data_IF_176480083783
#
_entry.id   IF_176480083783
#
_cell.length_a   1.000
_cell.length_b   1.000
_cell.length_c   1.000
_cell.angle_alpha   90.00
_cell.angle_beta   90.00
_cell.angle_gamma   90.00
#
_symmetry.space_group_name_H-M   'P 1'
#
loop_
_entity.id
_entity.type
_entity.pdbx_description
1 polymer ?
#
# COMPACT_ATOMS: atom_id res chain seq x y z
N UNK A 1 1.48 -28.82 8.62
CA UNK A 1 0.02 -28.87 8.05
C UNK A 1 0.32 -27.93 7.21
N UNK A 2 -0.51 -28.09 5.61
CA UNK A 2 -0.48 -27.10 4.30
C UNK A 2 -1.19 -25.75 4.55
N UNK A 3 -0.95 -24.93 4.18
CA UNK A 3 -1.82 -23.37 3.55
C UNK A 3 -1.71 -23.07 2.39
N UNK A 4 -2.12 -22.94 1.62
CA UNK A 4 -1.76 -22.07 0.27
C UNK A 4 -2.31 -20.88 0.31
N UNK A 5 -1.19 -19.76 -0.42
CA UNK A 5 -2.12 -18.71 -0.44
C UNK A 5 -2.02 -18.22 -2.06
N UNK A 6 -2.70 -17.75 -2.65
CA UNK A 6 -3.13 -17.82 -4.21
C UNK A 6 -3.15 -15.82 -4.06
N UNK A 7 -2.45 -15.44 -4.62
CA UNK A 7 -2.62 -13.73 -4.80
C UNK A 7 -3.01 -13.86 -6.53
N UNK A 8 -4.35 -13.28 -6.36
CA UNK A 8 -5.40 -12.78 -7.76
C UNK A 8 -4.68 -12.15 -7.99
N UNK A 9 -4.77 -11.09 -8.16
CA UNK A 9 -4.14 -9.50 -8.54
C UNK A 9 -3.43 -9.01 -7.42
N UNK A 10 -3.04 -7.76 -8.06
CA UNK A 10 -2.26 -7.00 -7.10
C UNK A 10 -1.85 -6.70 -5.46
N UNK A 11 -3.81 -6.71 -5.39
CA UNK A 11 -4.34 -6.41 -4.11
C UNK A 11 -5.04 -7.72 -2.82
N UNK A 12 -5.42 -8.69 -4.10
CA UNK A 12 -6.34 -9.48 -3.27
C UNK A 12 -5.74 -10.90 -3.24
N UNK A 13 -5.84 -11.42 -2.13
CA UNK A 13 -5.55 -12.82 -2.13
C UNK A 13 -6.00 -13.77 -1.64
N UNK A 14 -6.06 -14.97 -1.38
CA UNK A 14 -6.80 -15.79 -0.60
C UNK A 14 -6.09 -16.75 0.24
N UNK A 15 -6.08 -17.01 1.34
CA UNK A 15 -5.63 -18.06 2.21
C UNK A 15 -6.45 -19.71 2.28
N UNK A 16 -6.26 -20.64 2.08
CA UNK A 16 -6.57 -21.64 1.91
C UNK A 16 -5.91 -22.95 2.36
N UNK A 17 -6.51 -23.67 3.13
CA UNK A 17 -5.75 -25.31 3.99
C UNK A 17 -5.99 -24.26 5.54
N UNK A 18 -6.30 -23.34 5.69
CA UNK A 18 -6.66 -23.20 7.67
C UNK A 18 -7.80 -23.47 8.12
N UNK A 19 -7.56 -23.72 9.52
CA UNK A 19 -8.21 -24.55 10.38
C UNK A 19 -9.33 -23.10 10.81
N UNK A 20 -10.56 -23.50 11.39
CA UNK A 20 -11.82 -22.33 11.84
C UNK A 20 -10.97 -21.47 12.85
N UNK A 21 -10.14 -22.03 13.68
CA UNK A 21 -9.67 -21.49 14.99
C UNK A 21 -8.33 -20.60 14.44
N UNK A 22 -7.65 -20.64 13.67
CA UNK A 22 -6.23 -20.48 12.65
C UNK A 22 -7.36 -18.61 12.06
N UNK A 23 -7.95 -19.18 11.24
CA UNK A 23 -9.03 -18.14 10.34
C UNK A 23 -9.60 -17.44 11.47
N UNK A 24 -10.23 -17.09 12.33
CA UNK A 24 -10.72 -16.50 13.43
C UNK A 24 -9.80 -15.50 14.25
N UNK A 25 -8.43 -16.14 14.21
CA UNK A 25 -7.50 -15.47 14.56
C UNK A 25 -6.65 -14.27 13.62
N UNK A 26 -6.88 -14.97 12.67
CA UNK A 26 -6.34 -13.78 11.27
C UNK A 26 -7.46 -12.61 10.91
N UNK A 27 -9.01 -13.54 11.18
CA UNK A 27 -9.61 -12.49 11.14
C UNK A 27 -9.71 -11.64 12.37
N UNK A 28 -9.68 -11.49 13.59
CA UNK A 28 -9.67 -10.60 15.07
C UNK A 28 -8.56 -9.76 14.35
N UNK A 29 -7.22 -10.41 14.12
CA UNK A 29 -5.88 -9.22 13.89
C UNK A 29 -6.67 -8.29 12.65
N UNK A 30 -7.15 -8.38 11.86
CA UNK A 30 -7.55 -7.34 10.96
C UNK A 30 -8.86 -6.96 11.01
N UNK A 31 -9.53 -7.07 12.07
CA UNK A 31 -10.81 -6.31 12.71
C UNK A 31 -10.29 -5.42 13.81
N UNK A 32 -11.01 -4.35 13.05
CA UNK A 32 -11.27 -2.51 13.80
C UNK A 32 -12.38 -2.73 13.88
N UNK A 33 -12.70 -1.88 15.31
CA UNK A 33 -13.86 -1.31 15.27
C UNK A 33 -13.85 0.28 14.62
N UNK A 34 -15.02 0.51 14.12
CA UNK A 34 -15.24 1.60 13.60
C UNK A 34 -15.81 3.08 14.66
N UNK A 35 -15.32 3.81 14.46
CA UNK A 35 -15.64 5.25 15.52
C UNK A 35 -17.15 5.74 15.06
N UNK A 36 -17.45 5.80 14.26
CA UNK A 36 -19.36 5.94 13.68
C UNK A 36 -20.24 4.60 14.42
N UNK A 37 -19.83 3.51 14.80
CA UNK A 37 -20.29 2.64 14.94
C UNK A 37 -21.79 2.66 16.11
N UNK A 38 -21.46 3.37 17.06
CA UNK A 38 -22.11 4.04 18.08
C UNK A 38 -23.38 4.51 17.42
N UNK A 39 -23.27 5.20 15.95
CA UNK A 39 -24.32 6.32 15.71
C UNK A 39 -25.47 5.15 14.63
N UNK A 40 -24.76 4.18 14.32
CA UNK A 40 -25.69 3.30 12.97
C UNK A 40 -26.39 2.56 14.64
N UNK A 41 -27.69 2.28 13.21
CA UNK A 41 -29.01 1.83 14.17
C UNK A 41 -28.70 0.07 14.33
N UNK A 42 -27.70 -0.51 13.26
CA UNK A 42 -27.50 -1.89 13.07
C UNK A 42 -26.35 -2.18 14.52
N UNK A 43 -26.11 -1.69 14.80
CA UNK A 43 -24.92 -1.37 16.08
C UNK A 43 -25.80 -1.43 16.98
N UNK A 44 -26.69 -0.26 17.34
CA UNK A 44 -27.17 -0.03 18.66
C UNK A 44 -28.61 -1.45 18.73
N UNK A 45 -28.88 -2.11 17.67
CA UNK A 45 -30.24 -3.17 17.70
C UNK A 45 -29.27 -4.72 17.78
N UNK A 46 -27.80 -4.50 18.23
CA UNK A 46 -26.89 -5.61 18.53
C UNK A 46 -27.09 -6.49 17.15
N UNK A 47 -27.19 -6.00 15.85
CA UNK A 47 -27.35 -6.29 14.00
C UNK A 47 -25.92 -7.00 13.75
N UNK A 48 -25.34 -5.91 14.43
CA UNK A 48 -23.29 -5.80 13.46
C UNK A 48 -22.69 -5.35 14.46
N UNK A 49 -21.79 -5.99 15.04
CA UNK A 49 -20.59 -5.59 16.48
C UNK A 49 -19.72 -4.55 16.64
N UNK A 50 -19.83 -3.49 15.00
CA UNK A 50 -19.64 -2.23 14.99
C UNK A 50 -18.08 -2.39 14.19
N UNK A 51 -17.76 -3.54 13.84
CA UNK A 51 -16.37 -3.80 13.42
C UNK A 51 -16.10 -4.08 12.05
N UNK A 52 -15.14 -3.98 11.05
CA UNK A 52 -14.54 -3.72 10.21
C UNK A 52 -13.85 -5.23 9.97
N UNK A 53 -13.63 -5.98 8.92
CA UNK A 53 -12.69 -6.92 9.50
C UNK A 53 -11.94 -7.21 7.79
N UNK A 54 -10.99 -7.21 7.67
CA UNK A 54 -10.09 -7.47 6.79
C UNK A 54 -9.72 -8.48 6.32
N UNK A 55 -9.97 -9.58 6.78
CA UNK A 55 -9.74 -10.86 6.61
C UNK A 55 -10.86 -11.59 6.94
N UNK A 56 -11.66 -12.63 5.87
CA UNK A 56 -12.74 -12.79 6.02
C UNK A 56 -12.96 -14.57 6.43
N UNK A 57 -13.82 -14.83 6.77
CA UNK A 57 -13.51 -16.47 7.23
C UNK A 57 -13.52 -17.14 6.08
N UNK A 58 -13.89 -16.70 4.91
CA UNK A 58 -13.38 -17.69 3.86
C UNK A 58 -11.88 -17.50 3.48
N UNK A 59 -11.54 -17.18 4.25
CA UNK A 59 -9.55 -16.83 4.20
C UNK A 59 -9.43 -15.67 2.76
N UNK A 60 -10.57 -14.87 2.71
CA UNK A 60 -10.17 -13.94 1.32
C UNK A 60 -9.31 -12.09 2.44
N UNK A 61 -8.53 -11.72 1.69
CA UNK A 61 -7.91 -10.42 2.73
C UNK A 61 -7.13 -10.25 1.40
N UNK A 62 -5.61 -9.28 2.06
CA UNK A 62 -5.38 -8.18 0.76
C UNK A 62 -3.75 -8.43 1.41
N UNK A 63 -2.93 -8.42 -0.14
CA UNK A 63 -1.70 -8.81 -0.14
C UNK A 63 -0.96 -7.87 0.75
N UNK A 64 -0.90 -6.73 0.98
CA UNK A 64 -0.05 -5.95 1.88
C UNK A 64 -0.95 -5.65 3.40
N UNK A 65 -1.48 -6.93 3.83
CA UNK A 65 -2.06 -7.28 5.56
C UNK A 65 -1.54 -8.40 5.27
N UNK A 66 -0.77 -9.27 4.66
CA UNK A 66 -0.19 -11.02 4.51
C UNK A 66 0.97 -10.48 5.81
N UNK A 67 1.53 -9.58 5.90
CA UNK A 67 2.68 -9.04 6.72
C UNK A 67 2.06 -9.57 8.30
N UNK A 68 0.70 -9.03 8.92
CA UNK A 68 0.18 -9.40 9.53
C UNK A 68 -0.67 -10.36 10.02
N UNK A 69 -0.96 -11.54 9.21
CA UNK A 69 -1.24 -12.87 9.45
C UNK A 69 -0.17 -14.20 9.47
N UNK A 70 0.34 -13.82 8.43
CA UNK A 70 1.97 -14.56 8.31
C UNK A 70 2.34 -14.93 9.35
N UNK A 71 2.79 -14.16 10.44
CA UNK A 71 3.40 -14.74 11.79
C UNK A 71 2.08 -15.49 12.53
N UNK A 72 0.82 -15.20 12.61
CA UNK A 72 -0.01 -16.12 13.06
C UNK A 72 -0.01 -17.55 12.49
N UNK A 73 -0.38 -17.59 11.04
CA UNK A 73 -0.24 -18.85 10.69
C UNK A 73 0.76 -19.90 10.92
N UNK A 74 2.07 -18.91 10.67
CA UNK A 74 3.16 -19.96 11.01
C UNK A 74 3.40 -20.60 11.91
N UNK A 75 3.46 -19.75 13.23
CA UNK A 75 3.61 -19.71 14.68
C UNK A 75 1.87 -20.78 14.47
N UNK A 76 1.12 -21.11 14.33
CA UNK A 76 0.37 -22.32 14.31
C UNK A 76 0.89 -24.08 13.76
N UNK A 77 2.25 -23.46 12.88
CA UNK A 77 2.92 -24.62 12.45
C UNK A 77 2.13 -25.34 10.91
N UNK A 78 1.86 -24.05 10.30
CA UNK A 78 1.97 -24.23 8.81
C UNK A 78 3.10 -24.08 7.83
N UNK A 79 3.17 -24.68 6.84
CA UNK A 79 4.12 -24.18 5.69
C UNK A 79 3.34 -23.89 4.81
N UNK A 80 3.79 -22.66 4.09
CA UNK A 80 3.01 -22.06 3.40
C UNK A 80 3.72 -22.18 1.63
N UNK A 81 2.84 -22.31 0.65
CA UNK A 81 2.91 -22.98 -0.38
C UNK A 81 2.10 -21.24 -1.15
N UNK A 82 2.74 -20.85 -2.08
CA UNK A 82 2.48 -19.45 -2.29
C UNK A 82 1.93 -19.74 -3.79
N UNK A 83 1.13 -19.68 -4.34
CA UNK A 83 0.50 -19.50 -6.09
C UNK A 83 0.86 -18.45 -6.40
N UNK A 84 1.05 -17.45 -7.19
CA UNK A 84 1.24 -15.88 -7.29
C UNK A 84 0.94 -15.93 -8.98
N UNK A 85 -0.42 -15.04 -8.94
CA UNK A 85 -1.21 -15.49 -10.27
C UNK A 85 -1.19 -13.98 -10.51
N UNK A 86 -0.78 -12.93 -10.36
CA UNK A 86 -0.37 -11.72 -10.68
C UNK A 86 0.26 -11.40 -11.66
N UNK A 87 0.11 -10.44 -12.50
CA UNK A 87 1.04 -9.58 -13.98
C UNK A 87 2.14 -9.55 -13.14
N UNK A 88 3.18 -10.00 -14.09
CA UNK A 88 4.44 -9.50 -13.40
C UNK A 88 5.06 -8.70 -14.22
N UNK A 89 5.58 -7.59 -13.49
CA UNK A 89 5.49 -6.25 -14.73
C UNK A 89 6.88 -5.84 -14.81
N UNK A 90 7.80 -5.26 -15.49
CA UNK A 90 9.23 -5.37 -15.76
C UNK A 90 9.37 -4.12 -15.30
N UNK A 91 9.02 -2.92 -14.46
CA UNK A 91 9.25 -1.72 -14.15
C UNK A 91 10.61 -1.23 -14.19
N UNK A 92 11.25 -0.28 -14.72
CA UNK A 92 12.10 -0.02 -14.66
C UNK A 92 12.31 1.34 -14.54
N UNK A 93 12.38 2.43 -13.18
CA UNK A 93 12.67 3.13 -13.04
C UNK A 93 13.84 4.33 -12.93
N UNK A 94 14.13 5.25 -13.85
CA UNK A 94 15.25 6.20 -13.30
C UNK A 94 15.58 7.26 -12.48
N UNK A 95 16.04 6.71 -11.42
CA UNK A 95 16.21 7.93 -10.10
C UNK A 95 16.18 8.99 -10.70
N UNK A 96 15.93 9.88 -9.87
CA UNK A 96 15.77 11.33 -9.93
C UNK A 96 16.94 11.91 -9.25
N UNK A 97 17.52 13.14 -9.12
CA UNK A 97 18.47 13.75 -8.53
C UNK A 97 18.33 15.39 -8.43
N UNK A 98 19.16 16.22 -8.29
CA UNK A 98 18.60 17.55 -7.88
C UNK A 98 18.84 18.61 -9.38
N UNK A 99 19.40 18.03 -10.10
CA UNK A 99 19.57 18.43 -11.73
C UNK A 99 17.80 18.23 -12.39
N UNK A 100 17.42 17.35 -12.37
CA UNK A 100 16.04 16.53 -12.98
C UNK A 100 15.31 17.45 -13.88
N UNK A 101 14.98 18.16 -13.04
CA UNK A 101 14.03 19.48 -13.62
C UNK A 101 14.97 20.71 -13.87
N UNK A 102 16.27 20.73 -14.07
CA UNK A 102 16.76 21.95 -13.76
C UNK A 102 16.73 22.93 -15.35
N UNK A 103 16.79 22.20 -16.30
CA UNK A 103 15.95 22.34 -17.94
C UNK A 103 14.96 23.30 -18.19
N UNK A 104 14.24 23.12 -16.76
CA UNK A 104 12.81 23.92 -16.77
C UNK A 104 13.19 25.40 -15.36
N UNK A 105 11.98 26.10 -15.87
CA UNK A 105 12.72 27.22 -15.22
C UNK A 105 11.32 27.72 -14.06
N UNK A 106 10.87 28.39 -13.07
CA UNK A 106 9.90 28.82 -12.39
C UNK A 106 8.96 29.59 -13.28
N UNK A 107 7.80 29.42 -13.40
CA UNK A 107 6.88 30.59 -14.29
C UNK A 107 6.76 31.56 -13.46
N UNK A 108 6.07 32.41 -14.11
CA UNK A 108 6.05 33.91 -13.56
C UNK A 108 5.46 34.37 -12.44
N UNK A 109 4.41 33.51 -12.17
CA UNK A 109 3.33 33.81 -11.25
C UNK A 109 3.73 33.08 -9.74
N UNK A 110 5.34 32.35 -10.04
CA UNK A 110 5.79 31.82 -8.80
C UNK A 110 6.85 32.87 -7.53
N UNK A 111 7.13 32.53 -6.92
CA UNK A 111 7.89 33.09 -6.14
C UNK A 111 9.10 33.35 -6.30
N UNK A 112 9.71 31.84 -7.23
CA UNK A 112 10.79 31.52 -7.27
C UNK A 112 10.80 32.29 -9.06
N UNK A 113 10.12 33.21 -9.36
CA UNK A 113 10.57 32.66 -11.12
C UNK A 113 11.46 33.53 -11.83
N UNK A 114 11.49 32.42 -13.14
CA UNK A 114 12.72 32.74 -13.90
C UNK A 114 14.45 31.83 -13.73
N UNK A 115 13.81 31.02 -12.32
CA UNK A 115 15.12 30.39 -11.58
C UNK A 115 14.91 29.09 -12.20
N UNK A 116 15.72 28.18 -12.16
CA UNK A 116 15.32 26.36 -12.33
C UNK A 116 15.39 25.85 -11.24
N UNK A 117 14.44 24.89 -12.00
CA UNK A 117 13.85 24.05 -11.02
C UNK A 117 14.92 22.91 -10.00
N UNK A 118 14.72 23.07 -8.59
CA UNK A 118 15.87 21.62 -8.34
C UNK A 118 15.06 21.20 -7.08
N UNK A 119 15.20 19.86 -7.64
CA UNK A 119 15.12 18.63 -6.14
C UNK A 119 15.70 19.09 -5.15
N UNK A 120 14.93 19.11 -3.83
CA UNK A 120 15.64 19.06 -2.49
C UNK A 120 15.82 17.87 -2.14
N UNK A 121 16.84 18.04 -1.56
CA UNK A 121 17.39 16.37 -0.83
C UNK A 121 16.19 14.69 -0.66
N UNK A 122 15.48 15.91 0.38
CA UNK A 122 13.81 15.20 1.04
C UNK A 122 13.25 14.88 -0.37
N UNK A 123 13.15 15.99 -1.11
CA UNK A 123 11.78 14.80 -2.20
C UNK A 123 12.74 13.91 -3.31
N UNK A 124 14.16 14.32 -3.31
CA UNK A 124 14.81 13.14 -4.21
C UNK A 124 14.72 12.00 -3.24
N UNK A 125 14.89 11.52 -2.30
CA UNK A 125 14.88 10.67 -1.23
C UNK A 125 13.56 9.83 -0.92
N UNK A 126 12.29 11.10 -1.23
CA UNK A 126 10.98 10.38 -1.23
C UNK A 126 10.87 9.43 -2.38
N UNK A 127 11.27 10.42 -3.74
CA UNK A 127 10.21 9.88 -4.73
C UNK A 127 11.60 8.92 -5.19
N UNK A 128 12.81 8.75 -4.78
CA UNK A 128 13.72 7.42 -5.32
C UNK A 128 13.01 6.11 -4.87
N UNK A 129 12.44 6.19 -3.14
CA UNK A 129 12.02 5.18 -2.24
C UNK A 129 10.70 4.87 -3.58
N UNK A 130 9.91 5.28 -3.63
CA UNK A 130 9.01 5.01 -4.80
C UNK A 130 9.17 4.46 -5.80
N UNK A 131 10.02 4.89 -6.36
CA UNK A 131 10.33 4.19 -7.70
C UNK A 131 11.51 2.58 -7.58
N UNK A 132 11.82 2.59 -6.28
CA UNK A 132 12.15 1.41 -5.44
C UNK A 132 10.84 0.61 -5.35
N UNK A 133 10.32 1.05 -4.60
CA UNK A 133 9.06 0.01 -4.12
C UNK A 133 7.87 0.93 -4.41
N UNK A 134 7.05 0.68 -5.80
CA UNK A 134 5.97 1.03 -6.41
C UNK A 134 4.67 1.08 -4.76
N UNK A 135 4.79 0.07 -4.22
CA UNK A 135 3.88 -0.30 -3.33
C UNK A 135 4.16 0.05 -1.94
N UNK A 136 4.39 1.61 -2.15
CA UNK A 136 4.51 2.03 -0.05
C UNK A 136 3.30 3.26 0.07
N UNK A 137 3.30 4.10 1.60
CA UNK A 137 2.98 5.09 1.99
C UNK A 137 4.08 5.80 2.17
N UNK A 138 4.08 7.38 1.70
CA UNK A 138 4.29 8.38 2.26
C UNK A 138 3.93 9.18 3.39
N UNK A 139 4.58 9.36 4.13
CA UNK A 139 4.49 10.14 5.52
C UNK A 139 5.37 11.43 5.59
N UNK A 140 4.85 12.50 4.70
CA UNK A 140 5.49 13.25 4.83
C UNK A 140 5.09 15.00 5.01
N UNK A 141 5.67 15.81 5.50
CA UNK A 141 4.77 17.23 5.58
C UNK A 141 4.42 18.12 4.57
N UNK A 142 2.62 18.36 4.98
CA UNK A 142 2.32 19.49 4.19
C UNK A 142 3.34 20.62 3.16
N UNK A 143 3.87 20.80 3.71
CA UNK A 143 5.13 21.67 2.64
C UNK A 143 6.08 21.08 2.43
N UNK A 144 6.46 19.87 1.99
CA UNK A 144 6.81 19.22 1.47
C UNK A 144 7.08 19.18 0.18
N UNK A 145 6.16 19.77 -0.47
CA UNK A 145 6.07 20.07 -1.81
C UNK A 145 5.65 18.93 -2.76
N UNK A 146 4.46 17.92 -2.24
CA UNK A 146 4.32 17.19 -2.85
C UNK A 146 3.64 16.92 -4.12
N UNK A 147 3.08 18.36 -4.55
CA UNK A 147 2.96 18.63 -6.23
C UNK A 147 4.24 18.29 -6.75
N UNK A 148 5.42 18.51 -6.37
CA UNK A 148 6.66 18.57 -7.75
C UNK A 148 7.04 17.26 -7.08
N UNK A 149 6.79 16.25 -5.98
CA UNK A 149 7.31 15.07 -5.90
C UNK A 149 6.13 14.29 -6.52
N UNK A 150 4.93 14.53 -6.80
CA UNK A 150 3.60 13.54 -7.86
C UNK A 150 4.09 14.05 -9.09
N UNK A 151 4.40 15.59 -9.16
CA UNK A 151 4.91 15.70 -10.27
C UNK A 151 6.29 14.25 -11.54
N UNK A 152 7.28 14.51 -10.73
CA UNK A 152 8.35 13.39 -10.89
C UNK A 152 8.01 12.04 -11.06
N UNK A 153 7.49 11.86 -10.29
CA UNK A 153 6.70 10.49 -10.18
C UNK A 153 5.68 9.88 -11.39
N UNK A 154 5.23 11.02 -11.96
CA UNK A 154 4.26 11.13 -13.24
C UNK A 154 5.51 10.99 -14.45
N UNK A 155 6.14 11.61 -14.07
CA UNK A 155 7.51 12.34 -15.33
C UNK A 155 8.17 10.53 -15.28
N UNK A 156 8.34 9.71 -14.34
CA UNK A 156 9.01 9.03 -14.29
C UNK A 156 8.36 7.19 -14.88
N UNK A 157 6.97 7.55 -14.40
CA UNK A 157 6.01 6.63 -15.48
C UNK A 157 5.08 6.96 -16.32
N UNK A 158 5.47 8.00 -17.10
CA UNK A 158 4.82 8.18 -18.35
C UNK A 158 5.08 7.28 -19.38
N UNK A 159 6.00 6.90 -19.53
CA UNK A 159 6.94 6.15 -20.45
C UNK A 159 6.22 4.63 -20.04
N UNK A 160 5.22 3.80 -19.98
CA UNK A 160 4.46 3.10 -19.44
C UNK A 160 3.14 3.20 -19.50
N UNK A 161 2.61 4.25 -20.26
CA UNK A 161 1.68 4.81 -20.35
C UNK A 161 0.78 5.76 -19.35
#
# INVERSE_FOLDING_TARGET
MKCKITLRDEVNCKVEGLDITTRRKCEKELKFFLPYAFHVPAYKLGRWDGCTSYFTVGGITYTNLLDRVLPIIMNQGYEIDVNDLRNIYDFRFAHVDETTFQHKTWPKKHQLAGEKITLRDYQIECINKFLDTPHCLQEIATGAGKTLITAALSERAEKYG
#
